data_IF_096172713281
#
_entry.id   IF_096172713281
#
_cell.length_a   1.000
_cell.length_b   1.000
_cell.length_c   1.000
_cell.angle_alpha   90.00
_cell.angle_beta   90.00
_cell.angle_gamma   90.00
#
_symmetry.space_group_name_H-M   'P 1'
#
loop_
_entity.id
_entity.type
_entity.pdbx_description
1 polymer ?
#
# COMPACT_ATOMS: atom_id res chain seq x y z
N UNK A 1 46.82 -29.64 -17.63
CA UNK A 1 46.56 -29.18 -16.74
C UNK A 1 46.51 -27.50 -16.83
N UNK A 2 45.26 -27.61 -17.14
CA UNK A 2 44.57 -26.00 -17.26
C UNK A 2 43.78 -25.52 -16.11
N UNK A 3 44.83 -24.50 -15.58
CA UNK A 3 43.87 -24.33 -14.53
C UNK A 3 43.19 -22.91 -14.49
N UNK A 4 41.82 -23.10 -14.38
CA UNK A 4 40.83 -22.31 -14.76
C UNK A 4 41.42 -20.73 -13.74
N UNK A 5 41.85 -19.35 -14.09
CA UNK A 5 41.94 -18.51 -13.30
C UNK A 5 40.37 -17.88 -13.40
N UNK A 6 40.00 -18.54 -11.84
CA UNK A 6 39.01 -17.83 -11.39
C UNK A 6 38.96 -16.63 -11.68
N UNK A 7 37.96 -15.72 -12.88
CA UNK A 7 38.47 -14.19 -12.56
C UNK A 7 37.66 -13.36 -11.53
N UNK A 8 38.15 -12.91 -10.66
CA UNK A 8 37.86 -12.11 -9.67
C UNK A 8 37.82 -10.89 -10.24
N UNK A 9 36.76 -10.71 -10.83
CA UNK A 9 35.76 -9.48 -11.11
C UNK A 9 35.21 -8.99 -9.92
N UNK A 10 35.36 -7.96 -9.57
CA UNK A 10 34.59 -7.02 -8.03
C UNK A 10 33.08 -7.27 -8.91
N UNK A 11 31.93 -7.49 -7.96
CA UNK A 11 30.67 -7.75 -8.50
C UNK A 11 30.48 -6.18 -8.74
N UNK A 12 29.45 -6.05 -9.87
CA UNK A 12 29.06 -4.89 -11.07
C UNK A 12 28.28 -4.48 -9.61
N UNK A 13 28.12 -2.79 -9.54
CA UNK A 13 27.76 -1.79 -8.95
C UNK A 13 25.92 -2.44 -8.94
N UNK A 14 25.09 -3.20 -10.06
CA UNK A 14 23.92 -3.71 -10.37
C UNK A 14 24.02 -5.15 -9.51
N UNK A 15 25.16 -6.09 -9.18
CA UNK A 15 24.64 -6.99 -8.80
C UNK A 15 24.95 -6.78 -7.13
N UNK A 16 25.96 -5.34 -6.60
CA UNK A 16 25.97 -5.01 -5.35
C UNK A 16 24.97 -4.51 -4.83
N UNK A 17 24.22 -3.86 -5.39
CA UNK A 17 22.78 -3.44 -5.30
C UNK A 17 21.95 -4.63 -5.02
N UNK A 18 21.50 -5.27 -5.70
CA UNK A 18 20.76 -5.95 -5.72
C UNK A 18 21.12 -7.42 -4.65
N UNK A 19 22.26 -7.30 -4.26
CA UNK A 19 22.19 -8.05 -2.65
C UNK A 19 22.19 -7.05 -1.70
N UNK A 20 22.11 -5.74 -1.22
CA UNK A 20 22.16 -4.87 -0.35
C UNK A 20 20.64 -4.68 -0.39
N UNK A 21 19.63 -4.78 -1.36
CA UNK A 21 18.50 -4.54 -0.96
C UNK A 21 17.55 -6.09 -0.45
N UNK A 22 17.84 -7.51 -1.38
CA UNK A 22 17.84 -8.48 -0.56
C UNK A 22 17.89 -8.64 0.99
N UNK A 23 19.33 -8.13 1.35
CA UNK A 23 19.64 -7.93 2.45
C UNK A 23 18.57 -7.07 3.52
N UNK A 24 18.05 -6.12 3.05
CA UNK A 24 17.26 -5.37 3.53
C UNK A 24 15.79 -5.96 4.01
N UNK A 25 15.13 -7.12 3.18
CA UNK A 25 14.09 -7.61 3.00
C UNK A 25 14.04 -9.10 2.76
N UNK A 26 13.76 -10.29 3.66
CA UNK A 26 13.74 -11.28 3.72
C UNK A 26 12.49 -11.63 2.52
N UNK A 27 11.42 -10.70 2.67
CA UNK A 27 10.14 -11.30 1.57
C UNK A 27 10.33 -10.68 0.27
N UNK A 28 11.31 -10.35 -0.21
CA UNK A 28 11.69 -10.25 -1.89
C UNK A 28 10.40 -8.73 -2.36
N UNK A 29 10.47 -8.22 -1.33
CA UNK A 29 9.81 -6.60 -1.45
C UNK A 29 9.76 -5.46 -0.48
N UNK A 30 10.39 -4.83 -1.25
CA UNK A 30 11.36 -3.50 -0.88
C UNK A 30 10.10 -2.40 -0.74
N UNK A 31 9.84 -2.55 0.75
CA UNK A 31 9.20 -1.04 1.07
C UNK A 31 9.42 0.25 0.93
N UNK A 32 9.24 0.76 0.54
CA UNK A 32 9.63 2.37 0.63
C UNK A 32 9.31 3.48 0.79
N UNK A 33 7.97 3.56 0.76
CA UNK A 33 6.54 4.53 1.46
C UNK A 33 5.87 3.38 2.22
N UNK A 34 5.59 4.02 4.10
CA UNK A 34 4.08 3.42 4.91
C UNK A 34 3.18 4.68 4.84
N UNK A 35 2.62 4.75 4.62
CA UNK A 35 1.46 5.72 5.45
C UNK A 35 0.10 5.18 6.04
N UNK A 36 -0.61 6.14 7.54
CA UNK A 36 -1.72 5.98 7.99
C UNK A 36 -2.50 6.86 7.54
N UNK A 37 -3.89 6.32 6.60
CA UNK A 37 -4.78 6.71 5.90
C UNK A 37 -5.97 6.50 6.65
N UNK A 38 -6.74 7.35 6.70
CA UNK A 38 -8.34 7.60 7.36
C UNK A 38 -9.45 6.86 6.30
N UNK A 39 -9.79 6.43 6.50
CA UNK A 39 -11.26 5.46 5.82
C UNK A 39 -12.52 6.14 6.49
N UNK A 40 -13.31 6.72 5.22
CA UNK A 40 -15.08 7.07 5.56
C UNK A 40 -15.59 6.25 4.70
N UNK A 41 -16.46 5.68 5.05
CA UNK A 41 -17.73 5.48 4.21
C UNK A 41 -19.04 5.48 4.93
N UNK A 42 -19.78 5.96 3.80
CA UNK A 42 -21.74 6.00 4.77
C UNK A 42 -22.57 5.59 3.98
N UNK A 43 -23.51 4.85 3.65
CA UNK A 43 -24.22 4.29 3.32
C UNK A 43 -25.79 4.92 3.85
N UNK A 44 -26.37 5.37 2.66
CA UNK A 44 -27.96 5.65 3.44
C UNK A 44 -29.17 4.82 2.78
N UNK A 45 -29.72 4.20 4.03
CA UNK A 45 -30.67 3.07 3.23
C UNK A 45 -31.70 3.76 3.71
N UNK A 46 -33.55 3.66 2.74
CA UNK A 46 -34.35 3.85 2.30
C UNK A 46 -35.22 2.71 2.37
N UNK A 47 -36.16 2.55 3.05
CA UNK A 47 -37.44 1.74 2.86
C UNK A 47 -38.88 2.31 2.90
N UNK A 48 -39.96 2.32 2.28
CA UNK A 48 -41.42 2.38 2.09
C UNK A 48 -42.10 1.65 3.27
N UNK A 49 -42.71 1.88 4.04
CA UNK A 49 -43.42 1.12 5.34
C UNK A 49 -44.69 1.28 4.91
N UNK A 50 -45.82 0.28 4.87
CA UNK A 50 -47.05 0.62 4.19
C UNK A 50 -47.63 1.32 3.29
N UNK A 51 -46.37 1.72 2.20
CA UNK A 51 -46.56 2.14 1.06
C UNK A 51 -46.66 3.89 1.40
N UNK A 52 -46.76 4.36 2.28
CA UNK A 52 -47.36 5.58 2.56
C UNK A 52 -45.92 6.46 3.44
N UNK A 53 -45.14 5.82 3.99
CA UNK A 53 -44.37 6.22 5.17
C UNK A 53 -42.85 5.76 4.40
N UNK A 54 -41.72 6.86 4.20
CA UNK A 54 -40.68 6.44 3.63
C UNK A 54 -39.75 6.44 5.15
N UNK A 55 -38.93 5.44 5.51
CA UNK A 55 -38.03 5.15 6.62
C UNK A 55 -36.51 5.35 6.15
N UNK A 56 -36.02 6.48 6.58
CA UNK A 56 -34.76 6.35 6.29
C UNK A 56 -33.14 6.43 7.42
N UNK A 57 -32.56 6.24 7.30
CA UNK A 57 -31.22 6.00 7.89
C UNK A 57 -29.73 5.77 7.28
N UNK A 58 -28.66 6.20 8.05
CA UNK A 58 -27.53 6.27 7.48
C UNK A 58 -26.95 5.45 8.19
N UNK A 59 -25.91 4.71 7.70
CA UNK A 59 -24.55 3.69 8.40
C UNK A 59 -23.16 4.81 8.37
N UNK A 60 -22.52 5.02 9.39
CA UNK A 60 -21.64 5.46 8.70
C UNK A 60 -20.34 4.78 9.45
N UNK A 61 -19.41 3.98 8.99
CA UNK A 61 -18.40 3.61 8.87
C UNK A 61 -16.82 4.07 8.93
N UNK A 62 -15.62 4.58 10.04
CA UNK A 62 -14.75 4.98 10.04
C UNK A 62 -13.88 4.26 10.32
N UNK A 63 -12.45 3.81 10.07
CA UNK A 63 -11.37 3.20 10.19
C UNK A 63 -9.97 3.86 9.96
N UNK A 64 -9.03 3.49 10.57
CA UNK A 64 -7.43 3.82 9.96
C UNK A 64 -7.05 2.60 9.47
N UNK A 65 -6.52 2.84 8.32
CA UNK A 65 -5.25 1.57 8.01
C UNK A 65 -4.10 2.15 7.42
N UNK A 66 -3.07 1.28 7.64
CA UNK A 66 -1.50 1.44 6.92
C UNK A 66 -1.19 0.87 5.92
N UNK A 67 -0.83 1.64 5.11
CA UNK A 67 -1.06 1.77 3.42
C UNK A 67 0.68 1.93 3.17
N UNK A 68 1.43 0.66 2.28
CA UNK A 68 2.98 0.45 2.43
C UNK A 68 2.58 0.12 0.55
N UNK A 69 3.62 0.83 0.23
CA UNK A 69 3.80 0.68 -1.09
C UNK A 69 5.60 0.22 -1.10
N UNK A 70 5.32 -0.96 -2.24
CA UNK A 70 6.76 -1.87 -2.07
C UNK A 70 6.88 -2.02 -3.90
N UNK A 71 8.54 -1.68 -4.30
CA UNK A 71 9.52 -2.48 -5.22
C UNK A 71 9.27 -4.15 -4.95
N UNK A 72 8.69 -4.71 -6.02
CA UNK A 72 9.21 -6.37 -6.13
C UNK A 72 10.55 -6.78 -6.36
N UNK A 73 10.93 -7.36 -5.94
CA UNK A 73 12.14 -8.16 -5.70
C UNK A 73 12.71 -9.13 -6.69
N UNK A 74 11.60 -10.16 -6.17
CA UNK A 74 11.76 -11.26 -7.56
C UNK A 74 11.72 -10.34 -9.02
N UNK A 75 11.27 -9.08 -9.24
CA UNK A 75 11.42 -9.08 -10.88
C UNK A 75 12.80 -8.01 -11.12
N UNK A 76 13.86 -8.25 -10.35
CA UNK A 76 14.78 -7.25 -10.62
C UNK A 76 15.83 -7.22 -11.30
N UNK A 77 15.15 -8.51 -12.55
CA UNK A 77 15.83 -8.12 -13.98
C UNK A 77 15.21 -7.07 -14.48
N UNK A 78 14.03 -6.65 -13.96
CA UNK A 78 13.52 -5.55 -14.99
C UNK A 78 14.12 -3.79 -14.71
N UNK A 79 15.17 -3.91 -14.09
CA UNK A 79 15.32 -3.02 -12.59
C UNK A 79 16.79 -2.93 -13.72
N UNK A 80 16.77 -1.35 -14.12
CA UNK A 80 18.46 -0.77 -14.58
C UNK A 80 19.08 -0.25 -13.22
N UNK A 81 20.12 0.11 -13.36
CA UNK A 81 21.08 -0.13 -12.07
C UNK A 81 22.47 0.80 -12.46
N UNK A 82 22.99 2.24 -12.74
CA UNK A 82 24.22 2.84 -13.16
C UNK A 82 24.61 3.24 -12.46
N UNK A 83 26.01 3.43 -12.20
CA UNK A 83 26.60 4.30 -11.79
C UNK A 83 27.66 4.97 -12.59
N UNK A 84 27.74 6.31 -12.46
CA UNK A 84 28.86 7.55 -13.16
C UNK A 84 29.98 7.40 -11.92
N UNK A 85 31.11 7.21 -12.21
CA UNK A 85 32.23 6.97 -11.28
C UNK A 85 32.32 8.30 -10.98
N UNK A 86 32.81 8.98 -12.38
CA UNK A 86 32.57 10.26 -12.74
C UNK A 86 32.46 11.57 -11.92
N UNK A 87 30.69 11.28 -12.28
CA UNK A 87 30.03 12.74 -11.36
C UNK A 87 29.44 11.53 -10.26
N UNK A 88 29.62 10.53 -9.54
CA UNK A 88 29.51 10.19 -8.66
C UNK A 88 27.74 9.77 -8.37
N UNK A 89 27.59 9.21 -9.41
CA UNK A 89 25.56 9.19 -9.53
C UNK A 89 25.18 7.94 -9.81
N UNK A 90 23.95 7.53 -8.42
CA UNK A 90 23.68 6.24 -8.89
C UNK A 90 22.40 6.62 -9.64
N UNK A 91 22.21 6.08 -10.82
CA UNK A 91 20.82 5.96 -11.29
C UNK A 91 19.98 4.44 -11.40
N UNK A 92 19.10 4.74 -11.12
CA UNK A 92 18.04 3.77 -10.68
C UNK A 92 16.55 3.47 -11.05
N UNK A 93 16.60 2.70 -11.77
CA UNK A 93 15.01 2.55 -12.74
C UNK A 93 14.55 1.05 -12.37
N UNK A 94 13.31 1.09 -11.39
CA UNK A 94 13.10 0.17 -10.98
C UNK A 94 11.67 -0.28 -11.69
N UNK A 95 10.91 -1.79 -11.37
CA UNK A 95 9.95 -1.71 -11.91
C UNK A 95 8.62 -0.97 -11.20
N UNK A 96 6.71 -1.06 -11.57
CA UNK A 96 6.39 -0.42 -11.08
C UNK A 96 5.84 -1.39 -9.53
N UNK A 97 6.09 0.39 -8.87
CA UNK A 97 5.59 -0.12 -7.58
C UNK A 97 4.01 -0.55 -7.67
N UNK A 98 3.72 -1.42 -6.25
CA UNK A 98 3.00 -2.04 -5.94
C UNK A 98 2.56 -1.85 -4.30
N UNK A 99 1.08 -2.04 -4.17
CA UNK A 99 0.60 -1.80 -3.22
C UNK A 99 0.57 -3.09 -2.46
N UNK A 100 1.24 -3.19 -1.09
CA UNK A 100 0.49 -3.95 0.12
C UNK A 100 -1.01 -4.09 0.26
N UNK A 101 -2.14 -5.50 0.65
CA UNK A 101 -3.04 -5.70 1.00
C UNK A 101 -2.79 -4.55 2.75
N UNK A 102 -3.98 -3.49 2.48
CA UNK A 102 -3.47 -2.26 3.51
C UNK A 102 -3.87 -3.43 5.01
N UNK A 103 -3.38 -2.97 6.27
CA UNK A 103 -3.47 -3.51 6.97
C UNK A 103 -4.68 -2.46 8.26
N UNK A 104 -5.86 -2.95 8.28
CA UNK A 104 -6.82 -2.00 9.56
C UNK A 104 -6.25 -1.79 10.32
N UNK A 105 -6.32 -1.04 11.34
CA UNK A 105 -6.71 -0.93 12.81
C UNK A 105 -7.34 -1.14 13.59
N UNK A 106 -8.03 -2.66 13.89
CA UNK A 106 -9.33 -2.68 13.85
C UNK A 106 -9.58 -1.84 15.18
N UNK A 107 -8.94 -1.74 16.29
CA UNK A 107 -9.18 -1.06 17.88
C UNK A 107 -9.66 0.57 17.01
N UNK A 108 -9.81 0.84 15.96
CA UNK A 108 -10.13 2.14 14.87
C UNK A 108 -11.40 2.25 14.54
N UNK A 109 -12.10 1.14 14.21
CA UNK A 109 -13.13 0.99 13.79
C UNK A 109 -14.49 1.33 14.16
N UNK A 110 -14.95 2.08 13.78
CA UNK A 110 -16.22 3.00 14.28
C UNK A 110 -17.26 2.95 13.21
N UNK A 111 -18.13 2.74 14.28
CA UNK A 111 -19.85 2.09 13.43
C UNK A 111 -21.05 2.84 13.88
N UNK A 112 -21.35 4.08 13.21
CA UNK A 112 -22.55 5.13 13.76
C UNK A 112 -23.52 5.15 13.03
N UNK A 113 -25.02 4.70 13.57
CA UNK A 113 -26.28 5.10 12.60
C UNK A 113 -26.68 6.31 12.94
N UNK A 114 -27.29 7.16 12.21
CA UNK A 114 -27.86 8.16 12.46
C UNK A 114 -29.18 8.16 11.31
N UNK A 115 -30.54 8.49 12.21
CA UNK A 115 -31.68 8.84 11.90
C UNK A 115 -32.77 7.41 12.06
N UNK A 116 -31.84 6.48 13.53
CA UNK A 116 -32.37 5.47 13.47
C UNK A 116 -33.39 5.48 14.93
N UNK A 117 -34.62 4.55 14.75
CA UNK A 117 -35.65 4.50 16.30
C UNK A 117 -35.44 3.08 16.31
N UNK A 118 -35.87 2.63 17.08
CA UNK A 118 -36.03 0.64 17.33
C UNK A 118 -36.83 0.51 16.28
N UNK A 119 -37.67 1.38 15.65
CA UNK A 119 -38.79 0.63 14.54
C UNK A 119 -37.94 0.63 13.39
N UNK A 120 -37.23 2.14 13.23
CA UNK A 120 -36.34 1.95 11.50
C UNK A 120 -35.28 1.06 11.84
N UNK A 121 -34.44 0.46 13.01
CA UNK A 121 -33.94 -0.46 13.15
C UNK A 121 -33.48 -1.51 12.53
N UNK A 122 -34.93 -2.20 12.87
CA UNK A 122 -35.82 -3.16 12.84
C UNK A 122 -36.00 -3.21 11.35
N UNK A 123 -36.61 -2.47 10.70
CA UNK A 123 -37.11 -2.04 9.35
C UNK A 123 -36.52 -2.05 8.27
N UNK A 124 -35.25 -1.52 8.96
CA UNK A 124 -34.09 -1.56 7.87
C UNK A 124 -32.99 -2.47 8.03
N UNK A 125 -32.88 -3.19 9.31
CA UNK A 125 -32.09 -4.55 9.84
C UNK A 125 -30.65 -3.55 9.23
N UNK A 126 -30.48 -2.60 9.91
CA UNK A 126 -29.13 -1.73 10.13
C UNK A 126 -27.62 -2.31 10.60
N UNK A 127 -28.11 -3.26 11.28
CA UNK A 127 -27.08 -4.39 12.05
C UNK A 127 -26.28 -5.04 10.66
N UNK A 128 -27.37 -5.75 10.20
CA UNK A 128 -27.09 -6.14 8.95
C UNK A 128 -25.69 -5.43 7.80
N UNK A 129 -26.75 -4.67 7.75
CA UNK A 129 -26.02 -3.73 6.82
C UNK A 129 -25.00 -2.72 7.07
N UNK A 130 -24.58 -2.58 8.77
CA UNK A 130 -23.24 -2.38 9.30
C UNK A 130 -22.26 -3.88 9.21
N UNK A 131 -22.48 -4.83 9.39
CA UNK A 131 -21.87 -6.20 8.99
C UNK A 131 -21.94 -5.85 7.67
N UNK A 132 -22.14 -5.66 6.68
CA UNK A 132 -21.88 -5.90 5.06
C UNK A 132 -20.65 -4.56 5.01
N UNK A 133 -21.10 -3.61 5.83
CA UNK A 133 -20.06 -2.55 5.03
C UNK A 133 -18.54 -2.90 5.64
N UNK A 134 -18.95 -3.49 6.90
CA UNK A 134 -17.36 -4.04 7.82
C UNK A 134 -16.65 -5.20 6.66
N UNK A 135 -17.35 -6.19 6.49
CA UNK A 135 -17.48 -7.01 5.52
C UNK A 135 -16.16 -6.45 4.14
N UNK A 136 -16.95 -5.38 3.76
CA UNK A 136 -16.34 -4.72 2.26
C UNK A 136 -15.20 -3.84 2.53
N UNK A 137 -15.14 -3.45 4.19
CA UNK A 137 -14.34 -2.18 3.97
C UNK A 137 -12.53 -2.91 3.27
N UNK A 138 -12.54 -4.02 3.73
CA UNK A 138 -10.98 -4.01 3.45
C UNK A 138 -10.72 -4.59 1.72
N UNK A 139 -12.00 -4.92 1.11
CA UNK A 139 -12.13 -4.73 -0.41
C UNK A 139 -11.64 -3.18 -0.78
N UNK A 140 -12.60 -2.01 -0.38
CA UNK A 140 -12.66 -1.19 -0.65
C UNK A 140 -11.16 0.07 -0.18
N UNK A 141 -10.50 -0.26 0.87
CA UNK A 141 -9.19 0.02 1.30
C UNK A 141 -8.25 -0.44 0.04
N UNK A 142 -8.21 -1.61 -0.25
CA UNK A 142 -7.40 -2.47 -1.14
C UNK A 142 -7.39 -1.58 -2.85
N UNK A 143 -8.73 -1.54 -2.84
CA UNK A 143 -9.19 -0.43 -4.25
C UNK A 143 -8.86 0.80 -4.19
N UNK A 144 -8.91 1.74 -3.42
CA UNK A 144 -8.18 2.90 -3.17
C UNK A 144 -6.73 2.84 -2.54
N UNK A 145 -6.07 2.22 -2.19
CA UNK A 145 -4.88 1.97 -2.04
C UNK A 145 -3.90 1.72 -3.30
N UNK A 146 -4.73 1.23 -4.54
CA UNK A 146 -4.10 0.69 -5.74
C UNK A 146 -4.27 2.07 -6.68
N UNK A 147 -5.54 2.76 -6.28
CA UNK A 147 -5.72 3.98 -7.21
C UNK A 147 -4.86 4.99 -6.38
N UNK A 148 -4.34 5.13 -5.42
CA UNK A 148 -3.43 6.27 -5.12
C UNK A 148 -2.03 6.22 -5.62
N UNK A 149 -1.30 4.84 -6.14
CA UNK A 149 -0.30 4.73 -7.06
C UNK A 149 -0.62 5.24 -8.06
N UNK A 150 -1.51 6.28 -8.78
CA UNK A 150 -1.47 7.09 -9.73
C UNK A 150 -1.30 8.62 -8.85
N UNK A 151 -1.56 8.84 -7.65
CA UNK A 151 -1.49 10.31 -7.08
C UNK A 151 -0.34 10.54 -6.92
N UNK A 152 0.03 11.89 -7.27
CA UNK A 152 1.28 12.63 -7.71
C UNK A 152 2.51 12.60 -6.01
N UNK A 153 1.20 13.08 -5.35
CA UNK A 153 1.95 12.76 -4.21
C UNK A 153 2.77 11.94 -3.39
N UNK A 154 1.58 10.25 -3.86
CA UNK A 154 2.30 8.77 -3.67
C UNK A 154 3.22 8.71 -4.34
N UNK A 155 3.19 8.99 -5.46
CA UNK A 155 4.61 8.82 -6.11
C UNK A 155 5.82 9.34 -6.03
N UNK A 156 5.41 10.82 -5.44
CA UNK A 156 6.96 11.88 -5.17
C UNK A 156 7.26 10.74 -3.66
N UNK A 157 6.53 10.32 -2.67
CA UNK A 157 6.83 9.60 -1.82
C UNK A 157 7.72 8.74 -1.75
N UNK A 158 7.16 7.47 -2.62
CA UNK A 158 8.18 6.34 -3.34
C UNK A 158 9.12 6.72 -3.70
N UNK A 159 9.34 7.81 -4.77
CA UNK A 159 10.52 8.33 -5.65
C UNK A 159 11.58 8.45 -3.93
N UNK A 160 11.23 9.07 -3.07
CA UNK A 160 12.02 9.86 -2.50
C UNK A 160 12.48 8.90 -1.07
N UNK A 161 11.25 7.39 -1.18
CA UNK A 161 11.96 6.56 -0.20
C UNK A 161 13.02 5.21 -1.07
N UNK A 162 12.47 5.28 -2.26
CA UNK A 162 13.85 4.54 -3.35
C UNK A 162 14.97 5.40 -3.11
N UNK A 163 15.15 6.92 -3.00
CA UNK A 163 15.99 7.57 -3.31
C UNK A 163 16.95 7.86 -1.68
N UNK A 164 16.36 7.34 -0.81
CA UNK A 164 16.69 6.98 0.69
C UNK A 164 17.13 6.37 0.34
N UNK A 165 17.27 5.10 0.19
CA UNK A 165 17.35 3.82 0.04
C UNK A 165 18.62 3.35 -0.63
N UNK A 166 18.90 4.09 -1.32
CA UNK A 166 20.09 4.28 -3.00
C UNK A 166 20.98 5.08 -1.86
N UNK A 167 20.64 6.26 -1.21
CA UNK A 167 21.66 6.75 -0.92
C UNK A 167 22.18 6.38 0.32
N UNK A 168 21.95 5.43 1.32
CA UNK A 168 22.00 4.54 2.21
C UNK A 168 22.97 3.42 1.79
N UNK A 169 22.99 2.75 0.17
CA UNK A 169 23.60 1.80 -0.29
C UNK A 169 24.95 2.91 -0.40
N UNK A 170 24.57 3.68 -1.45
CA UNK A 170 25.98 4.42 -1.76
C UNK A 170 27.04 5.08 -0.48
N UNK A 171 26.61 5.15 0.36
CA UNK A 171 27.50 5.78 2.15
C UNK A 171 28.36 3.90 2.16
N UNK A 172 27.32 2.82 2.13
CA UNK A 172 27.93 1.45 2.51
C UNK A 172 28.86 0.49 1.33
N UNK A 173 28.27 1.03 0.52
CA UNK A 173 28.67 -0.07 -0.42
C UNK A 173 30.05 0.77 -1.68
N UNK A 174 29.74 2.34 -2.05
CA UNK A 174 30.56 3.02 -2.93
C UNK A 174 31.90 3.70 -2.19
#
# INVERSE_FOLDING_TARGET
>A
FIAGRASNREPDVAQRWALYVQDLTPESKLVVLSSLQHYEASKAFTRKLLAVVNVRATVELSAWADVSYYFDLDQMEKWSVRYDKKAGILDIKANEPKCLPPAVRTQTIEIHTKGGNLVTNTVLKLKEQAAAMHDELSRDLASRAEASLSDKAVREGIRQGLTRTASKFCASAL
#
